data_IF_587549357865
#
_entry.id   IF_587549357865
#
_cell.length_a   1.000
_cell.length_b   1.000
_cell.length_c   1.000
_cell.angle_alpha   90.00
_cell.angle_beta   90.00
_cell.angle_gamma   90.00
#
_symmetry.space_group_name_H-M   'P 1'
#
loop_
_entity.id
_entity.type
_entity.pdbx_description
1 polymer ?
#
# COMPACT_ATOMS: atom_id res chain seq x y z
N UNK A 1 -5.29 -12.69 -21.76
CA UNK A 1 -4.33 -12.33 -21.44
C UNK A 1 -4.14 -11.28 -19.82
N UNK A 2 -2.78 -12.11 -19.01
CA UNK A 2 -2.40 -11.59 -17.78
C UNK A 2 -2.37 -9.96 -17.95
N UNK A 3 -3.00 -9.62 -17.38
CA UNK A 3 -2.59 -7.61 -17.22
C UNK A 3 -1.47 -7.54 -16.92
N UNK A 4 -0.55 -7.13 -18.14
CA UNK A 4 0.74 -6.43 -17.96
C UNK A 4 0.81 -5.12 -17.36
N UNK A 5 0.88 -4.95 -16.38
CA UNK A 5 1.16 -3.83 -15.43
C UNK A 5 2.57 -3.33 -15.67
N UNK A 6 3.30 -3.18 -16.36
CA UNK A 6 4.68 -2.95 -16.46
C UNK A 6 5.21 -1.58 -16.57
N UNK A 7 4.16 -0.92 -17.19
CA UNK A 7 4.42 0.73 -17.70
C UNK A 7 3.36 1.21 -16.81
N UNK A 8 3.37 0.46 -15.71
CA UNK A 8 2.93 1.16 -14.58
C UNK A 8 3.28 1.71 -13.10
N UNK A 9 4.11 2.79 -12.83
CA UNK A 9 5.04 2.83 -11.85
C UNK A 9 4.46 3.06 -10.47
N UNK A 10 4.73 2.58 -9.51
CA UNK A 10 3.70 3.07 -7.66
C UNK A 10 4.59 4.36 -7.87
N UNK A 11 5.55 4.66 -8.21
CA UNK A 11 6.04 6.30 -8.33
C UNK A 11 5.28 7.32 -9.21
N UNK A 12 4.58 7.04 -10.10
CA UNK A 12 3.68 7.18 -10.81
C UNK A 12 2.10 8.26 -10.04
N UNK A 13 2.27 7.13 -9.05
CA UNK A 13 0.62 7.62 -8.18
C UNK A 13 1.23 7.92 -6.79
N UNK A 14 2.79 8.11 -6.55
CA UNK A 14 3.08 8.46 -5.16
C UNK A 14 2.60 9.86 -4.65
N UNK A 15 2.46 10.80 -5.46
CA UNK A 15 1.46 12.04 -4.96
C UNK A 15 -0.02 12.00 -4.14
N UNK A 16 -0.58 10.95 -4.88
CA UNK A 16 -1.73 10.62 -4.75
C UNK A 16 -2.03 9.90 -3.44
N UNK A 17 -0.71 8.43 -2.97
CA UNK A 17 -0.79 7.63 -2.17
C UNK A 17 -0.25 8.60 -1.08
N UNK A 18 0.47 9.34 -0.43
CA UNK A 18 1.60 9.94 0.49
C UNK A 18 -0.11 10.97 1.12
N UNK A 19 -0.23 12.13 -0.53
CA UNK A 19 -1.11 13.29 0.04
C UNK A 19 -2.53 13.30 -0.29
N UNK A 20 -2.72 12.15 -0.71
CA UNK A 20 -4.43 12.06 -0.28
C UNK A 20 -5.18 10.66 0.36
N UNK A 21 -4.32 9.49 0.24
CA UNK A 21 -5.01 8.18 0.59
C UNK A 21 -4.45 8.05 1.89
N UNK A 22 -3.42 7.98 2.14
CA UNK A 22 -2.58 7.89 3.46
C UNK A 22 -3.44 8.94 4.39
N UNK A 23 -3.53 9.92 4.34
CA UNK A 23 -4.61 10.74 5.09
C UNK A 23 -5.74 10.95 5.65
N UNK A 24 -6.73 10.47 4.27
CA UNK A 24 -7.84 9.65 4.26
C UNK A 24 -8.22 8.86 5.57
N UNK A 25 -6.83 7.43 5.24
CA UNK A 25 -6.92 6.67 5.76
C UNK A 25 -7.04 7.05 7.31
N UNK A 26 -5.88 8.19 7.65
CA UNK A 26 -5.57 8.16 9.08
C UNK A 26 -6.55 8.71 9.43
N UNK A 27 -7.50 10.11 8.41
CA UNK A 27 -8.41 10.37 8.91
C UNK A 27 -9.81 10.29 9.64
N UNK A 28 -10.26 8.80 8.50
CA UNK A 28 -11.26 7.85 9.26
C UNK A 28 -10.87 7.28 10.26
N UNK A 29 -9.65 6.80 10.36
CA UNK A 29 -9.32 5.76 11.61
C UNK A 29 -9.32 7.20 12.93
N UNK A 30 -8.94 8.06 13.12
CA UNK A 30 -9.03 9.03 13.88
C UNK A 30 -10.56 9.67 14.30
N UNK A 31 -11.44 9.65 13.31
CA UNK A 31 -12.60 10.01 13.38
C UNK A 31 -13.60 8.51 14.02
N UNK A 32 -13.27 7.65 13.61
CA UNK A 32 -13.61 6.36 14.20
C UNK A 32 -13.32 5.50 15.38
N UNK A 33 -12.10 6.33 15.39
CA UNK A 33 -11.71 5.96 17.25
C UNK A 33 -10.74 4.32 16.99
N UNK A 34 -10.49 4.41 16.12
CA UNK A 34 -10.02 2.96 15.53
C UNK A 34 -8.51 3.11 14.90
N UNK A 35 -7.71 2.00 15.55
CA UNK A 35 -6.36 2.25 15.18
C UNK A 35 -6.57 2.24 13.83
N UNK A 36 -4.76 3.42 13.24
CA UNK A 36 -4.78 3.91 12.04
C UNK A 36 -4.29 2.30 10.95
N UNK A 37 -3.31 1.37 11.79
CA UNK A 37 -3.11 0.04 10.93
C UNK A 37 -4.45 -0.94 10.54
N UNK A 38 -5.30 -0.60 11.57
CA UNK A 38 -6.55 -2.07 11.25
C UNK A 38 -7.45 -0.77 10.10
N UNK A 39 -7.01 -0.35 10.29
CA UNK A 39 -8.20 0.79 8.76
C UNK A 39 -7.12 0.60 7.82
N UNK A 40 -6.07 0.75 7.72
CA UNK A 40 -5.00 0.14 6.55
C UNK A 40 -4.89 -1.10 6.18
N UNK A 41 -5.02 -2.07 7.13
CA UNK A 41 -4.98 -3.22 6.80
C UNK A 41 -6.73 -3.49 6.30
N UNK A 42 -7.65 -3.18 6.49
CA UNK A 42 -8.68 -3.07 6.37
C UNK A 42 -9.17 -2.76 4.37
N UNK A 43 -8.26 -1.55 4.26
CA UNK A 43 -8.44 -1.45 3.02
C UNK A 43 -7.81 -1.89 1.99
N UNK A 44 -6.43 -2.30 2.61
CA UNK A 44 -5.52 -3.39 1.87
C UNK A 44 -6.17 -4.47 1.63
N UNK A 45 -6.65 -5.65 2.16
CA UNK A 45 -7.77 -6.52 1.90
C UNK A 45 -8.72 -6.48 1.46
N UNK A 46 -9.55 -5.16 1.28
CA UNK A 46 -10.28 -4.83 0.31
C UNK A 46 -9.80 -4.62 -0.95
N UNK A 47 -8.93 -3.93 -1.50
CA UNK A 47 -8.31 -3.92 -2.44
C UNK A 47 -7.60 -5.43 -2.78
N UNK A 48 -6.97 -5.84 -2.41
CA UNK A 48 -6.71 -7.09 -2.55
C UNK A 48 -7.68 -7.77 -3.35
N UNK A 49 -9.09 -8.10 -2.57
CA UNK A 49 -9.98 -8.50 -3.21
C UNK A 49 -10.81 -8.17 -4.02
N UNK A 50 -9.83 -6.70 -4.61
CA UNK A 50 -10.83 -6.20 -5.86
C UNK A 50 -9.96 -6.64 -7.18
N UNK A 51 -8.39 -6.82 -6.61
CA UNK A 51 -7.14 -6.98 -7.58
C UNK A 51 -7.82 -8.65 -8.08
N UNK A 52 -8.06 -9.75 -6.95
CA UNK A 52 -7.91 -11.23 -6.99
C UNK A 52 -9.50 -10.84 -8.22
N UNK A 53 -10.54 -10.40 -7.89
CA UNK A 53 -11.78 -10.45 -8.78
C UNK A 53 -11.73 -9.93 -10.35
N UNK A 54 -10.48 -9.30 -10.11
CA UNK A 54 -9.47 -8.96 -11.51
C UNK A 54 -8.87 -9.83 -12.48
N UNK A 55 -8.54 -11.11 -11.56
CA UNK A 55 -7.51 -12.25 -11.88
C UNK A 55 -6.61 -12.07 -11.29
N UNK A 56 -6.05 -10.95 -10.57
CA UNK A 56 -4.39 -11.37 -10.03
C UNK A 56 -4.81 -12.37 -9.31
N UNK A 57 -3.75 -13.36 -9.16
CA UNK A 57 -3.72 -14.71 -8.40
C UNK A 57 -2.98 -14.29 -7.05
N UNK A 58 -3.00 -15.06 -5.85
CA UNK A 58 -2.73 -14.54 -4.65
C UNK A 58 -0.98 -14.52 -4.77
N UNK A 59 -0.10 -15.55 -5.69
CA UNK A 59 1.22 -15.79 -5.54
C UNK A 59 1.57 -14.15 -5.99
N UNK A 60 0.35 -13.25 -6.89
CA UNK A 60 1.44 -12.68 -7.91
C UNK A 60 1.25 -11.37 -6.70
N UNK A 61 -0.19 -11.42 -6.44
CA UNK A 61 -0.29 -10.43 -4.56
C UNK A 61 0.81 -10.55 -3.94
N UNK A 62 1.03 -11.58 -3.20
CA UNK A 62 2.41 -11.85 -2.67
C UNK A 62 3.81 -11.81 -3.12
N UNK A 63 3.90 -11.88 -4.65
CA UNK A 63 5.33 -11.04 -5.12
C UNK A 63 5.42 -9.82 -4.89
N UNK A 64 4.39 -8.99 -4.89
CA UNK A 64 3.63 -7.68 -4.83
C UNK A 64 4.66 -6.75 -3.73
N UNK A 65 3.90 -7.68 -2.90
CA UNK A 65 3.95 -7.02 -1.20
C UNK A 65 5.16 -7.40 -1.00
N UNK A 66 6.46 -8.49 -1.54
CA UNK A 66 7.89 -8.88 -1.22
C UNK A 66 8.78 -7.86 -1.74
N UNK A 67 8.30 -7.34 -2.82
CA UNK A 67 8.53 -6.34 -3.84
C UNK A 67 8.91 -5.09 -3.07
N UNK A 68 7.55 -4.40 -2.69
CA UNK A 68 7.20 -3.15 -2.10
C UNK A 68 7.65 -2.67 -0.52
N UNK A 69 9.20 -3.34 -0.22
CA UNK A 69 10.04 -3.10 0.65
C UNK A 69 10.38 -1.68 0.54
N UNK A 70 9.87 -0.97 1.20
CA UNK A 70 10.67 0.61 1.17
C UNK A 70 12.07 0.54 2.19
N UNK A 71 12.90 0.79 1.44
CA UNK A 71 14.47 0.86 2.14
C UNK A 71 14.50 1.63 3.46
N UNK A 72 13.84 0.99 4.79
CA UNK A 72 13.97 2.16 5.66
C UNK A 72 15.68 2.98 5.27
N UNK A 73 15.88 3.79 5.56
CA UNK A 73 16.76 4.42 5.74
C UNK A 73 16.52 4.36 7.03
N UNK A 74 17.17 3.17 8.09
CA UNK A 74 17.83 3.52 9.04
C UNK A 74 18.58 4.46 9.11
N UNK A 75 18.56 5.79 9.49
CA UNK A 75 19.07 6.74 9.62
C UNK A 75 19.96 6.34 11.19
N UNK A 76 21.31 6.20 10.64
CA UNK A 76 22.23 5.91 11.58
C UNK A 76 22.24 6.57 12.42
N UNK A 77 21.96 6.29 13.80
CA UNK A 77 21.70 6.68 14.87
C UNK A 77 23.36 6.98 15.53
N UNK A 78 23.57 8.15 15.46
CA UNK A 78 24.94 8.29 15.83
C UNK A 78 25.49 8.47 14.51
N UNK A 79 25.51 10.27 14.38
CA UNK A 79 26.55 11.05 14.58
C UNK A 79 26.86 12.43 15.12
N UNK A 80 27.55 12.18 16.16
CA UNK A 80 27.73 12.98 17.58
C UNK A 80 27.89 13.93 17.07
#
# INVERSE_FOLDING_TARGET
MPADYSQHHVEDHEQFILEQLLPLIVGYARASGTPSEVVALSSFLSLSTVLQAKGLSRATLITAIDASRLPIHAAPEGLQ
#
